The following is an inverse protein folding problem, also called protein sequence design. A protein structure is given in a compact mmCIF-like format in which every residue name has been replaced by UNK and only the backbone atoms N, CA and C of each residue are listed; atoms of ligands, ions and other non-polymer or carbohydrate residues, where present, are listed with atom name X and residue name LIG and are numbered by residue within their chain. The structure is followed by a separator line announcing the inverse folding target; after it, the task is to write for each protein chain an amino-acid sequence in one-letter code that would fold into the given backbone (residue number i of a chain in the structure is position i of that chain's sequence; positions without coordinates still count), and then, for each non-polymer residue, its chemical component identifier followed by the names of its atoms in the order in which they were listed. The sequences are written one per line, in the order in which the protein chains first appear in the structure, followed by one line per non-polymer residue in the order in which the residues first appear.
data_IF_613844733315
#
_entry.id   IF_613844733315
#
_cell.length_a   1.000
_cell.length_b   1.000
_cell.length_c   1.000
_cell.angle_alpha   90.00
_cell.angle_beta   90.00
_cell.angle_gamma   90.00
#
_symmetry.space_group_name_H-M   'P 1'
#
loop_
_entity.id
_entity.type
_entity.pdbx_description
1 polymer ?
#
# COMPACT_ATOMS: atom_id res chain seq x y z
N UNK A 1 27.66 -9.43 -8.36
CA UNK A 1 26.68 -9.86 -8.78
C UNK A 1 25.90 -8.65 -8.94
N UNK A 2 25.51 -8.25 -9.75
CA UNK A 2 24.35 -7.80 -10.22
C UNK A 2 23.39 -7.82 -9.61
N UNK A 3 22.88 -7.04 -8.11
CA UNK A 3 21.61 -6.61 -7.45
C UNK A 3 20.84 -6.13 -8.94
N UNK A 4 19.69 -6.76 -8.77
CA UNK A 4 18.73 -6.61 -9.92
C UNK A 4 17.90 -5.61 -9.49
N UNK A 5 18.58 -4.26 -9.93
CA UNK A 5 18.01 -2.97 -8.92
C UNK A 5 16.70 -2.68 -9.53
N UNK A 6 15.93 -3.20 -9.80
CA UNK A 6 14.67 -3.39 -10.55
C UNK A 6 13.81 -3.38 -9.29
N UNK A 7 12.74 -3.04 -9.26
CA UNK A 7 11.39 -3.16 -8.62
C UNK A 7 10.34 -3.69 -9.22
N UNK A 8 9.75 -4.54 -8.60
CA UNK A 8 8.12 -5.00 -9.11
C UNK A 8 7.56 -4.25 -9.42
N UNK A 9 6.42 -4.24 -10.74
CA UNK A 9 5.46 -3.12 -11.46
C UNK A 9 4.63 -3.89 -11.12
N UNK A 10 3.27 -3.43 -11.08
CA UNK A 10 1.69 -3.65 -11.20
C UNK A 10 1.77 -4.19 -13.26
N UNK A 11 1.15 -5.68 -13.09
CA UNK A 11 0.44 -6.11 -13.83
C UNK A 11 -0.53 -6.80 -14.07
N UNK A 12 -1.86 -6.89 -15.16
CA UNK A 12 -2.94 -7.29 -14.77
C UNK A 12 -3.34 -8.41 -13.87
N UNK A 13 -1.93 -9.51 -13.86
CA UNK A 13 -2.12 -10.83 -13.49
C UNK A 13 -1.77 -10.37 -11.74
N UNK A 14 -2.00 -9.46 -11.48
CA UNK A 14 -2.18 -8.65 -9.93
C UNK A 14 -3.89 -8.37 -9.83
N UNK A 15 -4.30 -8.05 -10.68
CA UNK A 15 -5.65 -7.68 -10.90
C UNK A 15 -6.98 -8.70 -9.90
N UNK A 16 -7.44 -8.19 -9.24
CA UNK A 16 -8.56 -8.69 -8.41
C UNK A 16 -9.97 -8.32 -9.17
N UNK A 17 -10.16 -7.92 -9.96
CA UNK A 17 -11.52 -7.27 -10.43
C UNK A 17 -11.91 -6.38 -9.78
N UNK A 18 -11.65 -6.15 -9.00
CA UNK A 18 -12.34 -4.80 -8.10
C UNK A 18 -11.50 -3.40 -8.62
N UNK A 19 -12.38 -2.11 -9.18
CA UNK A 19 -11.65 -1.58 -9.96
C UNK A 19 -10.98 -0.44 -8.87
N UNK A 20 -11.64 -0.21 -8.01
CA UNK A 20 -10.92 0.56 -6.75
C UNK A 20 -9.76 -0.05 -6.16
N UNK A 21 -9.96 -1.42 -5.62
CA UNK A 21 -8.68 -1.96 -4.91
C UNK A 21 -7.95 -2.20 -6.22
N UNK A 22 -7.46 -2.49 -7.23
CA UNK A 22 -6.57 -2.72 -8.42
C UNK A 22 -5.86 -0.89 -8.39
N UNK A 23 -6.93 -0.39 -8.55
CA UNK A 23 -6.31 1.27 -8.58
C UNK A 23 -5.72 1.40 -7.60
N UNK A 24 -5.62 1.02 -6.26
CA UNK A 24 -4.88 1.34 -4.58
C UNK A 24 -3.81 0.70 -4.93
N UNK A 25 -3.82 -0.65 -5.52
CA UNK A 25 -2.61 -1.69 -5.94
C UNK A 25 -1.63 -1.16 -6.73
N UNK A 26 -1.89 -0.25 -7.89
CA UNK A 26 -1.33 0.58 -8.79
C UNK A 26 -0.65 1.98 -7.64
N UNK A 27 -1.70 2.41 -7.26
CA UNK A 27 -0.69 3.42 -6.85
C UNK A 27 0.43 2.86 -5.72
N UNK A 28 0.63 1.67 -4.91
CA UNK A 28 1.44 1.30 -4.19
C UNK A 28 2.79 0.94 -4.93
N UNK A 29 2.28 0.12 -6.34
CA UNK A 29 3.71 0.36 -7.11
C UNK A 29 4.47 1.60 -7.90
N UNK A 30 3.50 2.45 -8.26
CA UNK A 30 3.88 3.67 -8.42
C UNK A 30 4.67 4.51 -7.26
N UNK A 31 4.09 4.36 -5.92
CA UNK A 31 4.87 5.05 -4.87
C UNK A 31 6.38 4.40 -4.62
N UNK A 32 5.91 2.74 -4.51
CA UNK A 32 7.80 2.19 -4.52
C UNK A 32 8.78 2.68 -5.75
N UNK A 33 8.49 3.18 -7.18
CA UNK A 33 8.95 3.80 -8.14
C UNK A 33 9.86 4.90 -7.92
N UNK A 34 8.45 5.70 -7.46
CA UNK A 34 8.66 7.36 -7.25
C UNK A 34 10.15 7.36 -5.98
N UNK A 35 9.72 6.44 -4.97
CA UNK A 35 11.03 6.95 -3.73
C UNK A 35 12.23 6.20 -4.56
N UNK A 36 12.14 5.15 -5.10
CA UNK A 36 13.88 4.58 -6.24
C UNK A 36 13.91 6.05 -6.80
N UNK A 37 13.25 6.68 -7.26
CA UNK A 37 13.56 7.49 -8.24
C UNK A 37 14.36 8.53 -7.53
N UNK A 38 13.72 9.13 -6.90
CA UNK A 38 13.50 10.39 -6.05
C UNK A 38 15.50 10.25 -5.55
N UNK A 39 15.37 8.98 -4.96
CA UNK A 39 17.09 8.70 -4.45
C UNK A 39 17.77 8.67 -5.41
N UNK A 40 17.30 7.95 -6.50
CA UNK A 40 18.59 7.85 -7.72
C UNK A 40 18.45 9.08 -8.80
N UNK A 41 17.71 10.05 -8.73
CA UNK A 41 17.51 11.40 -9.48
C UNK A 41 17.95 12.74 -8.19
N UNK A 42 18.94 12.92 -7.04
CA UNK A 42 18.87 13.98 -6.37
C UNK A 42 18.87 15.40 -7.01
N UNK A 43 17.74 16.35 -5.91
CA UNK A 43 17.29 17.59 -6.45
C UNK A 43 16.99 18.04 -5.01
N UNK A 44 17.69 19.89 -5.35
CA UNK A 44 17.50 20.11 -3.98
C UNK A 44 16.00 19.97 -3.17
N UNK A 45 15.12 19.54 -3.69
CA UNK A 45 13.40 18.66 -3.41
C UNK A 45 12.86 17.55 -2.67
N UNK A 46 14.34 16.90 -3.12
CA UNK A 46 14.41 15.22 -2.41
C UNK A 46 14.24 15.17 -1.37
N UNK A 47 14.54 15.81 0.16
CA UNK A 47 13.76 15.20 1.40
C UNK A 47 12.49 15.57 1.40
N UNK A 48 11.68 16.86 0.54
CA UNK A 48 10.33 17.44 0.49
C UNK A 48 9.70 15.87 -0.09
N UNK A 49 9.91 15.98 -1.44
CA UNK A 49 9.49 14.37 -2.12
C UNK A 49 9.57 13.35 -1.23
N UNK A 50 10.90 12.82 -0.77
CA UNK A 50 10.99 11.99 0.12
C UNK A 50 9.85 10.93 1.10
N UNK A 51 9.65 12.76 2.10
CA UNK A 51 8.41 12.83 3.40
C UNK A 51 7.42 12.81 2.70
N UNK A 52 6.84 13.70 1.43
CA UNK A 52 5.72 13.48 0.95
C UNK A 52 5.28 11.99 0.05
N UNK A 53 6.16 11.38 -0.58
CA UNK A 53 6.09 10.12 -0.58
C UNK A 53 5.46 9.13 0.66
N UNK A 54 6.17 9.32 2.09
CA UNK A 54 6.02 8.31 2.99
C UNK A 54 4.81 8.87 3.38
N UNK A 55 4.39 10.06 3.12
CA UNK A 55 2.69 10.43 3.99
C UNK A 55 1.48 9.81 3.26
N UNK A 56 2.02 10.08 1.56
CA UNK A 56 1.03 9.61 0.90
C UNK A 56 1.36 7.55 1.09
N UNK A 57 1.86 7.43 1.23
CA UNK A 57 2.50 5.60 1.67
C UNK A 57 1.83 5.68 2.92
N UNK A 58 1.71 6.29 3.83
CA UNK A 58 0.82 6.16 5.40
C UNK A 58 -0.85 6.38 5.12
N UNK A 59 -0.91 6.88 4.58
CA UNK A 59 -2.21 6.85 4.09
C UNK A 59 -3.08 5.76 2.82
N UNK A 60 -1.98 5.53 2.52
CA UNK A 60 -2.78 4.13 0.96
C UNK A 60 -2.95 3.15 2.12
N UNK A 61 -1.69 2.76 2.87
CA UNK A 61 -1.33 1.54 3.78
C UNK A 61 -3.11 1.58 4.77
N UNK A 62 -3.53 2.51 5.51
CA UNK A 62 -4.27 2.52 6.34
C UNK A 62 -6.03 2.38 5.76
N UNK A 63 -5.83 3.02 4.34
CA UNK A 63 -7.28 3.33 3.60
C UNK A 63 -7.38 2.31 3.11
N UNK A 64 -6.49 1.65 2.18
CA UNK A 64 -6.73 0.34 1.67
C UNK A 64 -6.79 -0.77 2.28
N UNK A 65 -6.08 -0.98 3.42
CA UNK A 65 -6.40 -2.25 4.00
C UNK A 65 -7.44 -1.77 4.81
N UNK A 66 -8.22 -0.84 5.62
CA UNK A 66 -9.51 -0.60 5.76
C UNK A 66 -10.43 -1.13 4.61
N UNK A 67 -10.04 -0.50 3.85
CA UNK A 67 -11.24 -0.73 2.59
C UNK A 67 -11.35 -2.82 2.25
N UNK A 68 -9.79 -3.38 2.07
CA UNK A 68 -10.14 -4.89 2.10
C UNK A 68 -10.87 -5.15 3.09
N UNK A 69 -10.84 -4.89 4.32
CA UNK A 69 -10.86 -5.14 5.65
C UNK A 69 -12.57 -5.40 5.61
N UNK A 70 -13.17 -4.12 5.55
CA UNK A 70 -14.98 -4.07 5.76
C UNK A 70 -15.13 -5.00 4.53
N UNK A 71 -15.10 -4.68 3.39
CA UNK A 71 -15.71 -5.67 2.05
C UNK A 71 -15.94 -6.78 2.37
N UNK A 72 -14.22 -7.61 2.59
CA UNK A 72 -13.81 -9.02 3.57
C UNK A 72 -15.18 -8.99 4.93
N UNK A 73 -15.26 -8.56 5.73
CA UNK A 73 -16.43 -8.59 6.80
C UNK A 73 -17.60 -8.22 6.52
N UNK A 74 -17.85 -7.69 5.39
CA UNK A 74 -19.42 -7.63 5.15
C UNK A 74 -19.93 -8.80 4.54
N UNK A 75 -19.12 -9.73 3.76
CA UNK A 75 -18.96 -10.86 3.38
C UNK A 75 -19.14 -12.06 4.23
N UNK A 76 -19.13 -12.02 5.46
CA UNK A 76 -18.06 -12.89 6.40
C UNK A 76 -17.17 -13.85 5.89
N UNK A 77 -15.96 -12.52 5.06
CA UNK A 77 -14.74 -13.60 4.30
C UNK A 77 -14.30 -14.61 5.74
N UNK A 78 -13.82 -16.10 5.38
CA UNK A 78 -13.29 -16.99 6.22
C UNK A 78 -11.56 -16.45 6.64
N UNK A 79 -11.07 -16.09 5.92
CA UNK A 79 -9.86 -15.87 6.22
C UNK A 79 -9.57 -14.54 6.53
N UNK A 80 -10.24 -13.32 7.02
CA UNK A 80 -10.21 -11.92 7.82
C UNK A 80 -9.48 -12.15 8.35
N UNK A 81 -9.29 -12.37 9.52
CA UNK A 81 -8.04 -12.89 10.79
C UNK A 81 -6.89 -12.67 10.08
N UNK A 82 -6.51 -13.87 9.66
CA UNK A 82 -5.49 -13.93 9.06
C UNK A 82 -4.84 -12.94 7.62
N UNK A 83 -5.60 -12.00 7.22
CA UNK A 83 -5.32 -11.58 6.44
C UNK A 83 -5.48 -10.04 7.11
N UNK A 84 -6.13 -9.71 8.19
CA UNK A 84 -5.51 -8.36 9.09
C UNK A 84 -4.30 -8.79 9.40
N UNK A 85 -3.71 -9.84 10.59
CA UNK A 85 -2.96 -9.93 10.60
C UNK A 85 -1.34 -9.86 9.76
N UNK A 86 -1.79 -10.18 8.64
CA UNK A 86 -0.50 -10.00 7.82
C UNK A 86 -0.53 -8.54 7.29
N UNK A 87 -1.64 -7.61 7.34
CA UNK A 87 -1.87 -6.16 7.00
C UNK A 87 -1.00 -6.10 8.12
N UNK A 88 -0.70 -6.03 9.41
CA UNK A 88 -0.44 -5.26 10.54
C UNK A 88 0.59 -5.82 10.70
N UNK A 89 1.45 -6.68 10.00
CA UNK A 89 2.75 -6.76 10.35
C UNK A 89 3.48 -6.43 9.30
N UNK A 90 3.06 -6.07 7.96
CA UNK A 90 3.72 -5.05 7.30
C UNK A 90 3.32 -3.60 7.60
N UNK A 91 2.40 -3.21 8.20
CA UNK A 91 2.21 -1.79 8.52
C UNK A 91 3.66 -1.76 9.77
N UNK A 92 3.91 -2.72 10.60
CA UNK A 92 5.01 -2.94 11.58
C UNK A 92 5.96 -2.63 11.07
N UNK A 93 6.45 -3.42 9.76
CA UNK A 93 8.01 -2.81 8.97
C UNK A 93 8.21 -2.13 8.30
N UNK A 94 6.80 -1.45 7.77
CA UNK A 94 6.88 0.29 7.01
C UNK A 94 6.87 1.29 8.16
N UNK A 95 6.58 0.85 9.07
CA UNK A 95 6.56 1.97 10.24
C UNK A 95 8.01 2.20 11.08
N UNK A 96 8.55 1.11 10.77
CA UNK A 96 10.32 0.71 11.40
C UNK A 96 11.39 1.55 10.46
N UNK A 97 10.91 1.39 9.28
CA UNK A 97 12.14 1.87 8.34
C UNK A 97 11.56 3.51 8.01
N UNK A 98 10.28 3.65 8.25
CA UNK A 98 9.96 5.31 8.41
C UNK A 98 10.79 5.94 9.47
N UNK A 99 10.77 5.64 10.68
CA UNK A 99 10.98 5.84 11.48
C UNK A 99 12.80 5.95 11.68
N UNK A 100 13.37 5.11 10.97
CA UNK A 100 14.91 5.02 10.83
C UNK A 100 15.31 6.20 10.27
N UNK A 101 14.24 6.12 8.63
CA UNK A 101 14.58 7.50 7.71
C UNK A 101 14.55 8.84 8.55
N UNK A 102 13.71 8.68 9.40
CA UNK A 102 13.29 10.60 10.01
C UNK A 102 14.54 10.16 10.80
N UNK A 103 14.81 9.83 11.31
CA UNK A 103 15.99 9.71 12.37
C UNK A 103 17.60 9.99 12.31
N UNK A 104 18.05 9.36 10.82
CA UNK A 104 19.10 9.12 10.27
C UNK A 104 19.29 9.94 8.85
N UNK A 105 18.36 10.26 8.39
CA UNK A 105 17.73 10.37 6.99
C UNK A 105 18.85 9.67 6.00
N UNK A 106 19.18 8.24 6.41
CA UNK A 106 19.86 7.45 5.32
C UNK A 106 19.33 6.89 4.06
N UNK A 107 19.42 7.75 3.04
CA UNK A 107 18.57 7.02 2.02
C UNK A 107 18.63 6.06 1.10
N UNK A 108 19.58 5.04 2.00
CA UNK A 108 19.47 3.40 1.83
C UNK A 108 18.43 2.91 2.38
N UNK A 109 17.32 3.53 3.46
CA UNK A 109 16.78 3.28 4.21
C UNK A 109 15.47 3.67 3.32
N UNK A 110 15.39 4.71 2.27
CA UNK A 110 14.27 4.59 1.86
C UNK A 110 14.20 3.67 0.48
N UNK A 111 15.09 3.44 -0.30
CA UNK A 111 15.71 2.30 -1.17
C UNK A 111 14.94 1.01 -0.81
N UNK A 112 15.21 0.43 0.81
CA UNK A 112 15.20 -0.97 1.65
C UNK A 112 13.36 -0.79 1.85
N UNK A 113 12.37 0.63 1.75
CA UNK A 113 11.27 1.15 2.03
C UNK A 113 10.36 0.64 0.65
N UNK A 114 10.98 1.36 -0.40
CA UNK A 114 10.43 1.54 -1.84
C UNK A 114 10.37 -0.16 -2.15
N UNK A 115 11.42 -1.42 -1.68
CA UNK A 115 11.55 -2.73 -1.82
C UNK A 115 10.62 -3.19 -1.13
N UNK A 116 10.51 -3.23 0.50
CA UNK A 116 9.15 -3.86 0.83
C UNK A 116 8.54 -3.25 0.75
N UNK A 117 7.92 -2.43 -0.06
CA UNK A 117 6.60 -2.09 -0.44
C UNK A 117 6.12 -3.10 -1.60
N UNK A 118 6.92 -2.96 -3.00
CA UNK A 118 6.83 -3.45 -3.89
C UNK A 118 7.02 -5.14 -4.06
N UNK A 119 7.83 -5.95 -3.10
CA UNK A 119 7.95 -7.00 -2.54
C UNK A 119 6.72 -7.83 -2.12
N UNK A 120 6.08 -6.83 -0.74
CA UNK A 120 4.90 -7.34 -0.22
C UNK A 120 3.84 -7.69 -0.77
N UNK A 121 3.51 -6.33 -1.93
CA UNK A 121 2.15 -6.21 -2.32
C UNK A 121 2.32 -7.42 -3.34
N UNK A 122 3.81 -7.35 -3.89
CA UNK A 122 3.56 -8.18 -4.92
C UNK A 122 2.98 -10.29 -4.56
N UNK A 123 3.85 -10.26 -3.43
CA UNK A 123 3.04 -11.65 -2.58
C UNK A 123 2.07 -11.57 -1.94
N UNK A 124 1.93 -10.68 -1.26
CA UNK A 124 0.42 -10.67 -0.72
C UNK A 124 -0.42 -10.44 -1.87
N UNK A 125 -0.69 -9.72 -3.20
CA UNK A 125 -1.53 -9.99 -3.59
C UNK A 125 -1.48 -11.30 -4.53
N UNK A 126 -0.33 -11.92 -5.16
CA UNK A 126 -0.59 -12.88 -5.57
C UNK A 126 -0.83 -13.90 -4.35
N UNK A 127 -0.97 -14.18 -3.33
CA UNK A 127 -1.15 -14.89 -2.03
C UNK A 127 -2.44 -14.65 -1.49
N UNK A 128 -2.43 -13.85 -1.43
CA UNK A 128 -3.71 -13.62 -0.25
C UNK A 128 -4.71 -12.78 -1.16
N UNK A 129 -4.91 -11.67 -1.86
CA UNK A 129 -6.04 -10.90 -2.49
C UNK A 129 -6.11 -11.81 -3.52
N UNK A 130 -5.88 -12.42 -4.34
CA UNK A 130 -6.34 -13.20 -5.63
C UNK A 130 -7.44 -14.53 -4.93
N UNK A 131 -7.50 -14.87 -3.91
CA UNK A 131 -8.10 -15.82 -3.16
C UNK A 131 -9.79 -15.12 -2.99
N UNK A 132 -9.85 -13.96 -2.63
CA UNK A 132 -11.07 -13.04 -2.20
C UNK A 132 -11.85 -13.04 -3.78
N UNK A 133 -10.64 -13.27 -5.09
CA UNK A 133 -11.32 -12.77 -6.40
C UNK A 133 -12.66 -13.33 -6.76
N UNK A 134 -13.43 -12.57 -7.06
CA UNK A 134 -15.14 -12.97 -7.65
C UNK A 134 -15.91 -12.93 -6.57
N UNK A 135 -15.23 -13.21 -5.22
CA UNK A 135 -16.16 -12.85 -3.76
C UNK A 135 -16.69 -11.45 -3.70
N UNK A 136 -15.48 -10.56 -3.98
CA UNK A 136 -15.48 -9.55 -3.75
C UNK A 136 -15.75 -8.67 -4.92
N UNK A 137 -16.70 -7.67 -5.29
CA UNK A 137 -17.22 -7.10 -6.58
C UNK A 137 -17.25 -5.73 -6.73
N UNK A 138 -17.23 -4.29 -7.55
CA UNK A 138 -17.08 -3.39 -7.30
C UNK A 138 -18.54 -2.81 -6.23
N UNK A 139 -19.89 -3.85 -6.48
CA UNK A 139 -21.03 -3.32 -5.41
C UNK A 139 -20.70 -3.83 -3.87
N UNK A 140 -19.51 -4.20 -3.74
CA UNK A 140 -19.65 -4.37 -2.13
C UNK A 140 -18.44 -3.58 -1.52
N UNK A 141 -17.59 -3.16 -2.38
CA UNK A 141 -16.21 -2.94 -1.99
C UNK A 141 -16.63 -1.36 -1.64
N UNK A 142 -16.23 -0.39 -0.79
CA UNK A 142 -16.23 1.16 -0.83
C UNK A 142 -15.34 1.44 -1.80
N UNK A 143 -16.15 2.42 -2.42
CA UNK A 143 -15.25 3.26 -3.65
C UNK A 143 -15.08 4.54 -3.02
N UNK A 144 -15.35 5.46 -1.86
CA UNK A 144 -14.77 6.63 -1.51
C UNK A 144 -12.82 6.45 -1.35
N UNK A 145 -12.43 8.10 -1.63
CA UNK A 145 -11.05 8.00 -1.62
C UNK A 145 -10.89 7.46 -0.66
N UNK A 146 -9.60 7.06 -0.08
CA UNK A 146 -8.90 6.85 0.83
C UNK A 146 -9.09 7.73 1.93
N UNK A 147 -8.64 9.00 1.78
CA UNK A 147 -8.46 9.87 2.68
C UNK A 147 -9.78 10.10 3.37
N UNK A 148 -11.45 9.28 3.30
CA UNK A 148 -12.27 9.27 3.90
C UNK A 148 -12.69 8.31 4.74
N UNK A 149 -11.49 6.84 4.31
CA UNK A 149 -11.43 6.03 5.07
C UNK A 149 -10.51 5.87 6.10
N UNK A 150 -9.59 6.34 5.74
CA UNK A 150 -8.34 6.52 7.13
C UNK A 150 -8.32 7.52 7.82
N UNK A 151 -9.23 8.48 7.75
CA UNK A 151 -9.90 9.52 8.16
C UNK A 151 -11.24 8.67 9.51
N UNK A 152 -11.17 7.92 9.83
CA UNK A 152 -12.73 7.41 9.89
C UNK A 152 -13.90 8.41 9.87
N UNK A 153 -14.19 9.29 8.85
CA UNK A 153 -14.64 10.40 8.21
C UNK A 153 -15.77 10.09 7.75
N UNK A 154 -16.89 9.53 8.31
CA UNK A 154 -18.22 9.11 7.80
C UNK A 154 -19.03 10.00 7.04
N UNK A 155 -18.73 10.49 5.84
CA UNK A 155 -19.79 11.50 5.09
C UNK A 155 -21.31 11.61 5.40
N UNK A 156 -21.51 10.57 5.87
CA UNK A 156 -23.15 10.58 6.76
C UNK A 156 -23.51 11.15 7.67
N UNK A 157 -22.20 11.07 8.21
CA UNK A 157 -22.31 12.08 9.37
C UNK A 157 -21.45 13.20 9.77
N UNK A 158 -21.36 13.81 8.87
CA UNK A 158 -20.75 15.53 8.94
C UNK A 158 -21.73 16.20 9.45
N UNK A 159 -21.90 17.00 10.34
CA UNK A 159 -22.89 17.96 11.20
C UNK A 159 -23.69 19.06 9.84
#
# INVERSE_FOLDING_TARGET
MEQNNTLPEWNDKFSVNVDVIDEDHQAFFRLAALMQDVVSSPSNEQTYLIETAINILEEYIEGHFLREQLAMAKIDYPQLAEHISAHDAFDDRVTLLIKEYRTNHDLTTILALARLVADWLTQHIQGVDLQYKGLLTNENVDNRALVYLAAGLDPVFAP
#
